data_IF_339680396453
#
_entry.id   IF_339680396453
#
_cell.length_a   1.000
_cell.length_b   1.000
_cell.length_c   1.000
_cell.angle_alpha   90.00
_cell.angle_beta   90.00
_cell.angle_gamma   90.00
#
_symmetry.space_group_name_H-M   'P 1'
#
loop_
_entity.id
_entity.type
_entity.pdbx_description
1 polymer ?
#
# COMPACT_ATOMS: atom_id res chain seq x y z
N UNK A 1 34.57 9.62 -42.11
CA UNK A 1 35.07 9.70 -40.77
C UNK A 1 33.98 10.05 -39.82
N UNK A 2 33.13 8.83 -39.33
CA UNK A 2 32.18 9.39 -37.62
C UNK A 2 33.39 9.57 -36.92
N UNK A 3 32.98 10.89 -35.87
CA UNK A 3 33.65 10.07 -34.65
C UNK A 3 33.07 9.99 -33.51
N UNK A 4 33.21 8.64 -33.07
CA UNK A 4 32.92 7.66 -31.98
C UNK A 4 33.28 8.77 -30.86
N UNK A 5 32.18 9.84 -30.31
CA UNK A 5 31.95 10.23 -29.23
C UNK A 5 31.63 9.11 -27.67
N UNK A 6 32.51 9.76 -27.28
CA UNK A 6 32.94 8.45 -26.20
C UNK A 6 32.23 8.70 -24.92
N UNK A 7 30.95 7.62 -25.54
CA UNK A 7 29.93 7.52 -23.83
C UNK A 7 30.93 7.25 -22.75
N UNK A 8 32.09 8.21 -22.13
CA UNK A 8 32.42 7.91 -20.42
C UNK A 8 31.31 8.00 -19.46
N UNK A 9 30.33 6.93 -19.96
CA UNK A 9 29.12 6.92 -18.43
C UNK A 9 30.19 7.14 -17.02
N UNK A 10 29.76 8.50 -16.54
CA UNK A 10 30.04 8.65 -15.18
C UNK A 10 29.46 7.35 -14.21
N UNK A 11 30.32 6.40 -14.26
CA UNK A 11 30.07 4.72 -13.10
C UNK A 11 30.00 5.52 -11.89
N UNK A 12 30.39 6.70 -11.47
CA UNK A 12 30.89 7.38 -10.08
C UNK A 12 29.99 7.22 -9.27
N UNK A 13 28.55 7.22 -9.61
CA UNK A 13 27.59 7.66 -9.46
C UNK A 13 26.43 6.78 -9.08
N UNK A 14 26.69 5.57 -9.58
CA UNK A 14 25.79 4.76 -9.71
C UNK A 14 25.28 4.47 -8.16
N UNK A 15 24.25 4.05 -7.78
CA UNK A 15 24.14 3.30 -6.08
C UNK A 15 24.04 2.14 -6.28
N UNK A 16 25.00 1.93 -5.54
CA UNK A 16 25.15 0.01 -4.80
C UNK A 16 24.76 0.15 -3.39
N UNK A 17 23.92 -0.98 -3.11
CA UNK A 17 23.56 -1.25 -1.28
C UNK A 17 25.22 -1.42 -0.53
N UNK A 18 25.70 -2.37 -1.23
CA UNK A 18 27.46 -2.37 -0.65
C UNK A 18 28.18 -1.17 0.11
N UNK A 19 28.22 -0.10 -1.12
CA UNK A 19 28.70 0.98 -0.83
C UNK A 19 27.62 2.08 0.26
N UNK A 20 26.40 1.92 0.13
CA UNK A 20 25.66 2.36 0.88
C UNK A 20 25.45 1.90 2.54
N UNK A 21 25.49 0.76 2.38
CA UNK A 21 25.27 -0.25 3.97
C UNK A 21 26.74 0.49 4.22
N UNK A 22 28.04 0.67 3.95
CA UNK A 22 28.89 0.72 4.50
C UNK A 22 29.23 1.96 4.49
N UNK A 23 28.59 2.83 4.18
CA UNK A 23 28.82 4.33 4.34
C UNK A 23 28.09 4.50 6.01
N UNK A 24 26.56 4.10 6.14
CA UNK A 24 26.07 4.17 7.19
C UNK A 24 26.37 3.61 8.17
N UNK A 25 26.99 2.59 8.22
CA UNK A 25 27.09 1.34 9.27
C UNK A 25 25.32 0.96 9.43
N UNK A 26 25.00 0.98 8.61
CA UNK A 26 23.85 -0.33 8.61
C UNK A 26 24.30 -1.95 8.49
N UNK A 27 22.82 -1.90 8.59
CA UNK A 27 22.90 -3.69 8.42
C UNK A 27 21.25 -3.99 7.49
N UNK A 28 21.30 -5.21 6.66
CA UNK A 28 19.99 -5.63 6.06
C UNK A 28 19.24 -6.55 6.65
N UNK A 29 18.24 -6.13 6.59
CA UNK A 29 16.57 -7.33 7.27
C UNK A 29 17.66 -8.73 6.22
N UNK A 30 17.25 -9.55 7.56
CA UNK A 30 17.65 -11.12 7.29
C UNK A 30 16.10 -11.29 6.03
N UNK A 31 16.82 -12.15 5.03
CA UNK A 31 15.61 -12.96 3.90
C UNK A 31 14.66 -14.13 4.73
N UNK A 32 15.01 -14.07 5.63
CA UNK A 32 14.12 -14.97 6.11
C UNK A 32 12.95 -13.96 7.00
N UNK A 33 12.80 -12.85 7.20
CA UNK A 33 12.10 -11.51 7.30
C UNK A 33 10.86 -11.49 6.25
N UNK A 34 11.39 -11.47 5.22
CA UNK A 34 10.45 -11.19 3.70
C UNK A 34 9.44 -12.35 3.40
N UNK A 35 8.24 -12.35 3.36
CA UNK A 35 7.42 -12.96 2.37
C UNK A 35 8.06 -12.99 1.03
N UNK A 36 8.97 -13.37 0.71
CA UNK A 36 9.80 -13.61 -1.42
C UNK A 36 10.33 -14.69 -1.64
N UNK A 37 10.28 -14.90 -2.53
CA UNK A 37 11.58 -16.22 -3.05
C UNK A 37 12.66 -15.66 -3.06
N UNK A 38 13.65 -16.51 -2.34
CA UNK A 38 15.04 -16.17 -1.90
C UNK A 38 15.51 -15.81 -3.44
N UNK A 39 15.18 -16.43 -4.58
CA UNK A 39 15.71 -16.15 -5.90
C UNK A 39 14.02 -15.47 -6.62
N UNK A 40 14.53 -14.42 -7.19
CA UNK A 40 13.11 -14.09 -8.03
C UNK A 40 13.02 -14.40 -8.91
N UNK A 41 11.78 -15.10 -9.20
CA UNK A 41 10.63 -16.27 -9.89
C UNK A 41 11.08 -15.29 -11.27
N UNK A 42 11.12 -16.31 -12.02
CA UNK A 42 11.18 -15.96 -13.67
C UNK A 42 9.72 -15.12 -14.26
N UNK A 43 9.80 -14.58 -15.10
CA UNK A 43 8.45 -13.65 -15.36
C UNK A 43 8.04 -14.04 -16.84
N UNK A 44 7.00 -14.83 -16.83
CA UNK A 44 6.79 -15.55 -18.30
C UNK A 44 5.75 -14.68 -18.81
N UNK A 45 5.06 -13.74 -18.35
CA UNK A 45 3.92 -13.32 -18.78
C UNK A 45 4.11 -12.35 -19.99
N UNK A 46 2.94 -12.63 -21.35
CA UNK A 46 3.27 -11.77 -21.96
C UNK A 46 2.19 -10.32 -21.88
N UNK A 47 2.32 -9.02 -22.07
CA UNK A 47 1.95 -7.65 -22.56
C UNK A 47 0.79 -8.53 -23.03
N UNK A 48 -0.50 -7.56 -23.14
CA UNK A 48 -1.93 -7.79 -23.56
C UNK A 48 -2.36 -8.79 -23.35
N UNK A 49 -1.86 -10.31 -22.74
CA UNK A 49 -2.41 -11.53 -22.09
C UNK A 49 -3.56 -11.34 -20.97
N UNK A 50 -4.71 -11.80 -20.60
CA UNK A 50 -6.26 -11.57 -19.98
C UNK A 50 -5.87 -12.49 -18.80
N UNK A 51 -5.97 -12.62 -17.98
CA UNK A 51 -5.70 -13.11 -16.25
C UNK A 51 -6.90 -12.56 -15.51
N UNK A 52 -7.31 -12.97 -14.48
CA UNK A 52 -8.14 -12.60 -12.98
C UNK A 52 -7.22 -12.34 -12.29
N UNK A 53 -7.47 -11.40 -11.80
CA UNK A 53 -6.91 -10.33 -10.49
C UNK A 53 -8.23 -9.67 -9.62
N UNK A 54 -7.53 -9.65 -8.36
CA UNK A 54 -8.22 -9.17 -7.30
C UNK A 54 -8.11 -7.38 -7.86
N UNK A 55 -9.85 -7.36 -7.47
CA UNK A 55 -9.78 -5.53 -7.41
C UNK A 55 -9.45 -4.72 -5.69
N UNK A 56 -8.52 -4.88 -6.24
CA UNK A 56 -7.93 -3.80 -4.43
C UNK A 56 -8.77 -2.76 -4.03
N UNK A 57 -9.52 -2.01 -4.76
CA UNK A 57 -10.45 -0.81 -4.85
C UNK A 57 -11.68 -1.49 -3.86
N UNK A 58 -12.32 -2.94 -4.38
CA UNK A 58 -13.13 -3.37 -3.80
C UNK A 58 -12.34 -4.72 -2.37
N UNK A 59 -11.49 -4.68 -1.94
CA UNK A 59 -11.04 -5.61 -1.16
C UNK A 59 -10.56 -4.37 -0.19
N UNK A 60 -10.38 -3.15 -0.39
CA UNK A 60 -10.37 -2.01 0.70
C UNK A 60 -11.01 -1.62 1.12
N UNK A 61 -12.86 -1.50 0.87
CA UNK A 61 -13.80 -1.35 1.40
C UNK A 61 -14.45 -2.80 1.76
N UNK A 62 -14.18 -4.00 2.00
CA UNK A 62 -14.34 -5.29 2.52
C UNK A 62 -13.51 -5.25 4.09
N UNK A 63 -12.42 -4.22 4.00
CA UNK A 63 -11.79 -4.34 5.34
C UNK A 63 -12.83 -3.35 6.40
N UNK A 64 -12.96 -4.24 7.62
CA UNK A 64 -13.54 -3.77 8.70
C UNK A 64 -12.82 -2.38 9.29
N UNK A 65 -13.14 -1.20 9.45
CA UNK A 65 -12.08 -0.34 10.15
C UNK A 65 -11.77 -0.27 11.49
N UNK A 66 -10.50 -0.98 11.48
CA UNK A 66 -10.48 -1.18 13.21
C UNK A 66 -10.11 0.35 13.63
N UNK A 67 -10.99 0.85 14.60
CA UNK A 67 -10.92 1.90 15.23
C UNK A 67 -9.80 1.58 16.20
N UNK A 68 -8.40 2.20 16.18
CA UNK A 68 -7.52 1.99 16.88
C UNK A 68 -7.67 3.19 18.28
N UNK A 69 -8.54 2.58 19.12
CA UNK A 69 -9.28 3.73 20.40
C UNK A 69 -7.68 3.71 20.98
N UNK A 70 -7.32 4.77 20.86
CA UNK A 70 -6.04 5.67 21.99
C UNK A 70 -6.76 5.81 23.43
N UNK A 71 -6.97 5.09 23.95
CA UNK A 71 -7.41 4.93 25.74
C UNK A 71 -6.54 3.99 26.55
N UNK A 72 -6.40 4.26 27.34
CA UNK A 72 -6.23 5.80 28.42
C UNK A 72 -4.70 5.35 29.29
N UNK A 73 -3.27 5.76 29.55
CA UNK A 73 -2.55 5.48 30.52
C UNK A 73 -3.16 6.19 31.40
N UNK A 74 -3.73 4.99 32.70
CA UNK A 74 -2.96 5.19 33.99
C UNK A 74 -3.61 3.85 34.90
N UNK A 75 -2.86 3.52 36.01
CA UNK A 75 -3.54 2.63 36.27
C UNK A 75 -4.46 3.05 37.96
N UNK A 76 -5.00 2.36 38.55
CA UNK A 76 -5.56 2.12 39.64
C UNK A 76 -6.61 1.32 39.74
N UNK A 77 -5.94 -0.32 40.43
CA UNK A 77 -6.86 -1.34 40.88
C UNK A 77 -7.61 -0.85 42.08
N UNK A 78 -8.94 -1.12 42.08
CA UNK A 78 -9.54 -1.06 43.22
C UNK A 78 -11.33 -2.22 43.10
N UNK A 79 -10.33 -3.00 44.10
CA UNK A 79 -11.62 -4.07 44.99
C UNK A 79 -12.37 -4.62 44.36
N UNK A 80 -12.91 -5.82 44.72
CA UNK A 80 -13.82 -6.69 44.61
C UNK A 80 -15.31 -6.53 45.97
N UNK A 81 -16.46 -6.41 45.94
CA UNK A 81 -17.27 -7.06 46.61
C UNK A 81 -18.57 -6.73 45.79
N UNK A 82 -19.59 -7.78 45.44
CA UNK A 82 -19.92 -8.66 46.78
C UNK A 82 -21.42 -8.84 47.36
N UNK A 83 -22.46 -9.40 46.53
CA UNK A 83 -23.53 -9.55 47.51
C UNK A 83 -24.59 -9.92 46.50
N UNK A 84 -25.03 -11.60 46.65
CA UNK A 84 -26.48 -11.93 46.30
C UNK A 84 -27.39 -11.96 47.49
N UNK A 85 -28.71 -12.20 46.78
CA UNK A 85 -30.27 -12.84 47.48
C UNK A 85 -31.37 -12.90 46.09
N UNK A 86 -31.75 -14.03 46.14
CA UNK A 86 -33.40 -14.57 46.48
C UNK A 86 -34.47 -14.05 46.15
N UNK A 87 -34.81 -14.69 44.60
CA UNK A 87 -35.64 -16.52 44.47
C UNK A 87 -37.37 -16.02 44.74
N UNK A 88 -38.01 -16.79 44.24
CA UNK A 88 -38.64 -16.99 42.92
C UNK A 88 -39.93 -17.09 43.14
N UNK A 89 -40.74 -17.26 41.57
CA UNK A 89 -41.97 -17.44 41.54
C UNK A 89 -42.76 -18.34 40.38
N UNK A 90 -43.12 -19.46 40.47
CA UNK A 90 -44.12 -20.70 40.01
C UNK A 90 -45.11 -20.28 39.17
N UNK A 91 -44.80 -20.62 37.66
CA UNK A 91 -46.12 -20.35 36.69
C UNK A 91 -46.16 -21.28 35.53
N UNK A 92 -46.79 -22.31 35.97
CA UNK A 92 -47.11 -23.58 34.81
C UNK A 92 -47.44 -22.87 33.51
N UNK A 93 -46.30 -24.26 32.19
CA UNK A 93 -47.51 -23.17 31.06
C UNK A 93 -46.69 -24.27 30.11
N UNK A 94 -47.42 -25.28 29.57
CA UNK A 94 -47.22 -26.41 29.15
C UNK A 94 -46.21 -25.90 27.25
N UNK A 95 -45.50 -26.30 26.70
CA UNK A 95 -44.80 -26.02 25.23
C UNK A 95 -43.84 -26.71 25.54
N UNK A 96 -43.84 -27.46 24.52
CA UNK A 96 -42.59 -28.69 23.86
C UNK A 96 -41.54 -27.49 23.45
N UNK A 97 -40.26 -28.28 24.66
CA UNK A 97 -39.24 -27.19 23.53
C UNK A 97 -38.44 -28.81 23.11
N UNK A 98 -38.04 -29.41 22.33
CA UNK A 98 -37.19 -30.45 21.74
C UNK A 98 -35.40 -30.07 22.00
N UNK A 99 -35.39 -31.07 22.40
CA UNK A 99 -33.64 -30.82 22.93
C UNK A 99 -32.75 -31.00 21.95
N UNK A 100 -31.69 -29.80 22.31
CA UNK A 100 -30.46 -29.68 21.67
C UNK A 100 -29.24 -30.05 22.66
N UNK A 101 -28.78 -30.99 22.44
CA UNK A 101 -27.40 -31.32 22.85
C UNK A 101 -26.17 -30.32 22.74
N UNK A 102 -25.55 -29.87 23.79
CA UNK A 102 -24.50 -29.15 23.98
C UNK A 102 -23.71 -28.93 22.64
N UNK A 103 -23.20 -28.15 22.12
CA UNK A 103 -21.84 -28.19 21.47
C UNK A 103 -20.84 -27.29 22.67
N UNK A 104 -19.58 -28.19 23.07
CA UNK A 104 -18.43 -27.21 23.55
C UNK A 104 -17.98 -25.85 22.96
N UNK A 105 -17.71 -24.68 23.72
CA UNK A 105 -17.04 -23.62 23.01
C UNK A 105 -15.74 -23.62 23.27
N UNK A 106 -15.22 -24.44 21.48
CA UNK A 106 -14.19 -23.95 21.59
C UNK A 106 -13.72 -23.85 20.00
N UNK A 107 -12.46 -23.17 19.61
CA UNK A 107 -12.35 -22.13 18.93
C UNK A 107 -12.61 -21.38 17.86
N UNK A 108 -12.75 -20.08 18.13
CA UNK A 108 -12.91 -18.96 17.19
C UNK A 108 -12.70 -19.50 16.02
N UNK A 109 -13.70 -19.84 14.99
CA UNK A 109 -14.01 -18.82 13.78
C UNK A 109 -14.39 -17.45 13.77
N UNK A 110 -13.66 -16.48 13.61
CA UNK A 110 -14.05 -15.19 12.98
C UNK A 110 -13.60 -15.06 11.99
N UNK A 111 -15.05 -14.11 11.36
CA UNK A 111 -15.21 -14.19 10.03
C UNK A 111 -15.11 -14.67 8.55
N UNK A 112 -16.59 -14.98 7.99
CA UNK A 112 -16.48 -15.37 6.62
C UNK A 112 -16.06 -13.72 6.09
N UNK A 113 -15.15 -13.62 5.84
CA UNK A 113 -14.24 -12.64 4.31
C UNK A 113 -15.37 -12.97 3.01
N UNK A 114 -16.01 -11.91 2.65
CA UNK A 114 -16.49 -12.06 1.20
C UNK A 114 -15.36 -12.42 0.50
N UNK A 115 -14.65 -13.00 -0.04
CA UNK A 115 -13.73 -13.75 -0.92
C UNK A 115 -13.51 -12.23 -1.85
N UNK A 116 -12.10 -11.48 -1.98
CA UNK A 116 -11.94 -10.49 -2.44
C UNK A 116 -12.09 -10.91 -4.08
N UNK A 117 -13.40 -9.59 -4.52
CA UNK A 117 -13.64 -9.99 -6.04
C UNK A 117 -12.61 -10.43 -7.08
N UNK A 118 -12.67 -11.03 -7.68
CA UNK A 118 -11.37 -11.28 -9.10
C UNK A 118 -12.64 -10.42 -10.16
N UNK A 119 -11.80 -9.90 -11.04
CA UNK A 119 -12.48 -9.47 -12.36
C UNK A 119 -11.51 -9.73 -13.40
N UNK A 120 -11.81 -9.47 -14.74
CA UNK A 120 -11.11 -9.84 -15.82
C UNK A 120 -9.77 -8.96 -15.76
N UNK A 121 -8.89 -9.10 -15.82
CA UNK A 121 -7.21 -8.23 -15.95
C UNK A 121 -7.00 -8.63 -17.54
N UNK A 122 -6.21 -6.74 -17.97
CA UNK A 122 -5.22 -7.39 -18.85
C UNK A 122 -3.54 -7.04 -18.30
N UNK A 123 -2.83 -7.34 -18.97
CA UNK A 123 -1.75 -7.39 -18.96
C UNK A 123 -0.92 -6.11 -19.36
N UNK A 124 -0.68 -5.12 -18.59
CA UNK A 124 -0.45 -3.89 -19.71
C UNK A 124 1.33 -3.34 -19.90
N UNK A 125 1.81 -3.98 -18.61
CA UNK A 125 3.33 -3.72 -18.59
C UNK A 125 3.91 -4.65 -17.66
N UNK A 126 5.45 -5.53 -17.94
CA UNK A 126 5.98 -5.99 -17.02
C UNK A 126 7.39 -5.28 -16.90
N UNK A 127 7.58 -5.53 -15.52
CA UNK A 127 8.67 -5.53 -14.65
C UNK A 127 9.62 -6.21 -13.69
N UNK A 128 10.40 -6.76 -14.49
CA UNK A 128 11.20 -8.21 -13.67
C UNK A 128 9.99 -8.95 -13.38
N UNK A 129 9.65 -9.53 -12.06
CA UNK A 129 8.79 -10.54 -11.55
C UNK A 129 7.88 -9.60 -11.38
N UNK A 130 7.26 -8.86 -11.88
CA UNK A 130 6.07 -8.07 -11.45
C UNK A 130 5.59 -7.73 -12.61
N UNK A 131 4.15 -8.07 -12.49
CA UNK A 131 3.44 -7.58 -13.71
C UNK A 131 2.16 -6.19 -13.49
N UNK A 132 1.93 -5.71 -14.16
CA UNK A 132 1.26 -4.12 -14.62
C UNK A 132 -0.01 -4.70 -14.79
N UNK A 133 -1.49 -4.93 -14.23
CA UNK A 133 -2.42 -5.17 -14.76
C UNK A 133 -3.67 -4.44 -14.71
N UNK A 134 -5.04 -4.09 -15.81
CA UNK A 134 -5.86 -3.52 -15.55
C UNK A 134 -6.45 -4.16 -15.98
N UNK A 135 -7.89 -3.54 -14.97
CA UNK A 135 -8.93 -4.51 -15.12
C UNK A 135 -10.27 -4.09 -16.55
N UNK A 136 -10.49 -4.74 -17.14
CA UNK A 136 -11.49 -4.61 -18.14
C UNK A 136 -12.34 -3.55 -17.75
N UNK A 137 -12.17 -2.66 -18.32
CA UNK A 137 -13.38 -1.68 -18.34
C UNK A 137 -13.13 -0.73 -17.63
N UNK A 138 -11.64 -0.24 -16.73
CA UNK A 138 -11.14 0.97 -16.26
C UNK A 138 -10.57 1.30 -16.95
N UNK A 139 -10.25 2.29 -16.46
CA UNK A 139 -8.81 3.38 -17.08
C UNK A 139 -7.46 3.36 -16.37
N UNK A 140 -6.59 3.84 -16.68
CA UNK A 140 -5.33 3.53 -16.54
C UNK A 140 -4.99 4.07 -15.16
N UNK A 141 -5.71 5.18 -14.52
CA UNK A 141 -5.39 5.50 -13.36
C UNK A 141 -5.31 4.72 -11.60
N UNK A 142 -5.56 3.78 -12.23
CA UNK A 142 -5.63 2.05 -10.95
C UNK A 142 -5.20 0.89 -11.60
N UNK A 143 -4.15 0.88 -12.64
CA UNK A 143 -3.68 0.14 -12.73
C UNK A 143 -2.51 0.08 -11.65
N UNK A 144 -3.03 -1.98 -11.52
CA UNK A 144 -2.49 -2.55 -10.04
C UNK A 144 -1.16 -3.27 -10.74
N UNK A 145 -0.24 -3.47 -9.59
CA UNK A 145 1.24 -4.14 -9.73
C UNK A 145 0.84 -5.30 -8.84
N UNK A 146 1.45 -6.61 -9.53
CA UNK A 146 1.77 -8.17 -8.86
C UNK A 146 2.96 -8.62 -9.09
N UNK A 147 3.09 -9.93 -8.45
CA UNK A 147 4.20 -10.20 -8.67
C UNK A 147 3.28 -11.64 -9.53
N UNK A 148 4.40 -12.73 -10.24
CA UNK A 148 3.75 -13.47 -10.94
C UNK A 148 3.58 -14.70 -9.90
N UNK A 149 3.79 -14.76 -8.80
CA UNK A 149 3.38 -15.25 -7.65
C UNK A 149 2.92 -15.25 -6.72
N UNK A 150 1.87 -13.89 -6.90
CA UNK A 150 1.06 -13.44 -6.08
C UNK A 150 -0.17 -14.71 -5.99
N UNK A 151 -0.90 -14.94 -4.85
CA UNK A 151 -2.39 -15.18 -4.76
C UNK A 151 -3.47 -14.66 -5.05
N UNK A 152 -3.24 -13.21 -5.55
CA UNK A 152 -4.31 -11.88 -5.80
C UNK A 152 -4.55 -12.20 -7.53
N UNK A 153 -3.73 -13.36 -8.36
CA UNK A 153 -3.79 -13.40 -9.84
C UNK A 153 -3.99 -14.93 -10.47
N UNK A 154 -4.86 -15.29 -10.91
CA UNK A 154 -4.93 -16.48 -11.20
C UNK A 154 -5.20 -16.76 -12.62
N UNK A 155 -5.21 -17.70 -13.24
CA UNK A 155 -5.40 -17.84 -14.71
C UNK A 155 -6.94 -17.78 -14.90
N UNK A 156 -7.35 -17.04 -16.48
CA UNK A 156 -8.23 -17.45 -16.65
C UNK A 156 -8.57 -18.41 -18.05
N UNK A 157 -9.34 -19.29 -17.83
CA UNK A 157 -10.70 -19.11 -16.76
C UNK A 157 -10.80 -20.03 -15.86
N UNK A 158 -10.99 -19.14 -14.85
CA UNK A 158 -10.41 -19.93 -12.94
C UNK A 158 -11.78 -20.78 -12.85
N UNK A 159 -12.95 -21.02 -13.92
CA UNK A 159 -13.73 -21.43 -13.25
C UNK A 159 -15.04 -20.82 -12.15
N UNK A 160 -14.70 -19.62 -11.63
CA UNK A 160 -15.55 -19.00 -10.33
C UNK A 160 -15.92 -17.27 -11.37
N UNK A 161 -16.72 -16.94 -10.85
CA UNK A 161 -17.67 -16.01 -11.11
C UNK A 161 -16.69 -14.97 -11.20
N UNK A 162 -16.72 -13.59 -12.60
CA UNK A 162 -16.19 -12.40 -12.23
C UNK A 162 -17.25 -11.42 -12.03
N UNK A 163 -16.76 -10.51 -11.02
CA UNK A 163 -17.25 -9.64 -10.94
C UNK A 163 -16.69 -8.42 -11.42
N UNK A 164 -17.43 -7.34 -12.37
CA UNK A 164 -17.23 -6.30 -12.78
C UNK A 164 -16.27 -5.51 -11.86
N UNK A 165 -15.32 -4.50 -12.30
CA UNK A 165 -14.25 -3.86 -11.54
C UNK A 165 -15.31 -2.57 -10.69
N UNK A 166 -14.59 -2.28 -9.65
CA UNK A 166 -14.69 -0.92 -8.81
C UNK A 166 -14.27 0.26 -10.01
N UNK A 167 -15.17 1.12 -9.96
CA UNK A 167 -14.87 2.03 -11.24
C UNK A 167 -15.24 1.61 -12.88
N UNK A 168 -15.70 0.00 -12.81
CA UNK A 168 -16.02 0.12 -14.10
C UNK A 168 -16.99 1.56 -14.40
N UNK A 169 -16.38 1.58 -16.20
CA UNK A 169 -16.84 2.76 -16.79
C UNK A 169 -18.05 2.55 -17.15
N UNK A 170 -18.69 1.75 -17.42
CA UNK A 170 -19.68 1.44 -17.83
C UNK A 170 -20.89 0.87 -16.75
N UNK A 171 -22.29 0.52 -17.41
CA UNK A 171 -23.45 0.07 -16.58
C UNK A 171 -23.11 -0.88 -16.28
N UNK A 172 -23.47 -1.87 -15.28
CA UNK A 172 -22.61 -2.93 -14.46
C UNK A 172 -23.91 -4.02 -15.81
N UNK A 173 -25.04 -3.80 -15.84
CA UNK A 173 -25.80 -5.06 -16.80
C UNK A 173 -25.28 -4.70 -17.91
N UNK A 174 -24.43 -4.17 -18.24
CA UNK A 174 -23.78 -4.44 -19.93
C UNK A 174 -22.07 -5.51 -19.51
N UNK A 175 -21.72 -5.56 -18.30
CA UNK A 175 -20.45 -6.43 -17.62
C UNK A 175 -20.42 -7.96 -18.57
N UNK A 176 -21.58 -8.45 -18.76
CA UNK A 176 -21.46 -9.63 -19.14
C UNK A 176 -21.25 -9.53 -20.96
N UNK A 177 -21.65 -8.56 -21.14
CA UNK A 177 -21.16 -8.33 -22.91
C UNK A 177 -19.82 -7.50 -23.07
N UNK A 178 -19.11 -6.83 -22.16
CA UNK A 178 -18.09 -6.37 -22.18
C UNK A 178 -17.13 -7.58 -21.88
N UNK A 179 -17.38 -8.70 -21.21
CA UNK A 179 -16.75 -10.08 -20.64
C UNK A 179 -16.53 -10.94 -22.14
N UNK A 180 -17.74 -11.03 -22.86
CA UNK A 180 -17.82 -11.74 -24.02
C UNK A 180 -16.78 -11.05 -25.04
N UNK A 181 -16.93 -9.57 -25.15
CA UNK A 181 -16.09 -9.06 -26.26
C UNK A 181 -15.12 -9.06 -25.59
N UNK A 182 -13.93 -8.60 -25.04
CA UNK A 182 -12.43 -8.66 -23.97
C UNK A 182 -12.01 -9.96 -24.59
N UNK A 183 -12.62 -11.48 -24.39
CA UNK A 183 -12.64 -12.50 -24.53
C UNK A 183 -11.96 -12.58 -25.91
N UNK A 184 -12.83 -12.50 -26.75
CA UNK A 184 -12.76 -13.06 -27.97
C UNK A 184 -11.79 -12.51 -29.09
N UNK A 185 -11.08 -13.46 -29.45
CA UNK A 185 -9.09 -13.68 -30.09
C UNK A 185 -8.55 -12.87 -28.92
N UNK A 186 -8.75 -13.31 -27.39
CA UNK A 186 -7.81 -12.89 -26.41
C UNK A 186 -6.70 -14.05 -26.88
N UNK A 187 -5.68 -13.07 -25.95
CA UNK A 187 -4.28 -14.14 -25.66
C UNK A 187 -4.79 -14.16 -24.37
N UNK A 188 -4.85 -15.90 -23.80
CA UNK A 188 -4.66 -16.11 -22.26
C UNK A 188 -3.25 -16.43 -21.53
N UNK A 189 -3.45 -15.31 -20.34
CA UNK A 189 -1.75 -16.27 -19.10
C UNK A 189 -1.91 -17.68 -19.88
N UNK A 190 -1.05 -18.19 -19.56
CA UNK A 190 -0.79 -19.64 -19.59
C UNK A 190 -0.48 -19.67 -18.42
N UNK A 191 -1.41 -21.16 -17.86
CA UNK A 191 -1.26 -21.40 -16.28
C UNK A 191 -0.29 -21.47 -15.57
N UNK A 192 1.36 -22.30 -16.21
CA UNK A 192 1.99 -22.30 -16.19
C UNK A 192 3.17 -20.73 -16.04
N UNK A 193 2.59 -20.23 -16.36
CA UNK A 193 3.25 -18.62 -16.40
C UNK A 193 2.94 -17.97 -14.75
N UNK A 194 1.89 -18.58 -13.44
CA UNK A 194 1.90 -18.16 -12.56
C UNK A 194 2.87 -19.10 -11.22
N UNK A 195 3.01 -18.55 -10.42
CA UNK A 195 4.30 -19.22 -9.57
C UNK A 195 3.44 -19.68 -8.57
N UNK A 196 3.99 -20.39 -7.84
CA UNK A 196 3.34 -20.82 -5.97
C UNK A 196 4.07 -19.38 -4.96
N UNK A 197 3.02 -18.69 -4.37
CA UNK A 197 3.50 -18.02 -3.69
C UNK A 197 4.71 -18.77 -2.28
N UNK A 198 5.49 -18.26 -2.17
CA UNK A 198 6.55 -18.16 -1.21
C UNK A 198 6.16 -18.69 0.05
N UNK A 199 6.79 -19.31 1.08
CA UNK A 199 6.09 -19.65 2.32
C UNK A 199 5.82 -18.43 3.13
N UNK A 200 4.97 -18.80 3.98
CA UNK A 200 5.07 -17.11 5.51
C UNK A 200 6.23 -17.39 5.90
N UNK A 201 6.47 -16.14 6.42
CA UNK A 201 7.96 -16.13 7.77
C UNK A 201 6.69 -16.32 8.60
N UNK A 202 8.07 -17.12 9.78
CA UNK A 202 7.41 -17.84 10.80
C UNK A 202 6.70 -16.75 11.88
N UNK A 203 7.51 -15.31 11.32
CA UNK A 203 6.72 -13.97 12.17
C UNK A 203 7.74 -12.95 11.96
N UNK A 204 7.38 -11.51 12.73
CA UNK A 204 8.27 -10.31 12.20
C UNK A 204 9.27 -10.77 13.12
N UNK A 205 10.51 -10.86 12.26
CA UNK A 205 11.61 -10.66 12.69
C UNK A 205 12.52 -9.59 12.17
N UNK A 206 12.17 -8.93 11.68
CA UNK A 206 12.50 -7.28 11.39
C UNK A 206 12.81 -6.98 12.66
N UNK A 207 14.28 -5.54 13.12
CA UNK A 207 14.77 -5.29 13.65
C UNK A 207 14.62 -3.68 13.43
N UNK A 208 14.57 -2.70 14.21
CA UNK A 208 14.64 -1.54 14.17
C UNK A 208 15.66 -0.87 13.46
N UNK A 209 15.89 -0.43 11.92
CA UNK A 209 16.68 0.40 11.67
C UNK A 209 17.04 -0.78 10.53
N UNK A 210 16.55 -1.83 10.16
CA UNK A 210 16.73 -2.59 9.13
C UNK A 210 16.93 -2.15 7.96
N UNK A 211 18.06 -2.56 6.87
CA UNK A 211 17.64 -2.00 5.53
C UNK A 211 16.93 -3.40 4.72
N UNK A 212 15.98 -2.60 3.39
CA UNK A 212 15.08 -3.32 2.53
C UNK A 212 15.36 -2.52 1.64
N UNK A 213 14.41 -3.36 0.31
CA UNK A 213 13.54 -2.45 -0.81
C UNK A 213 12.23 -2.55 -0.71
N UNK A 214 11.41 -1.53 -0.74
CA UNK A 214 10.16 -1.53 -0.70
C UNK A 214 9.47 -0.71 -1.78
N UNK A 215 8.46 -1.51 -2.09
CA UNK A 215 7.38 -0.27 -3.02
C UNK A 215 7.18 0.96 -2.23
N UNK A 216 7.01 1.95 -3.38
CA UNK A 216 5.76 3.35 -3.10
C UNK A 216 4.74 3.34 -3.55
N UNK A 217 4.00 3.34 -2.11
CA UNK A 217 2.44 3.23 -2.29
C UNK A 217 1.98 4.16 -3.14
N UNK A 218 2.35 5.41 -3.28
CA UNK A 218 1.98 6.85 -3.69
C UNK A 218 2.29 6.07 -5.36
N UNK A 219 3.03 5.98 -5.73
CA UNK A 219 4.13 5.26 -7.22
C UNK A 219 4.20 3.85 -7.29
N UNK A 220 3.63 2.86 -7.12
CA UNK A 220 3.75 1.53 -7.57
C UNK A 220 4.99 0.85 -7.90
N UNK A 221 5.07 1.28 -9.10
CA UNK A 221 6.23 1.26 -10.44
C UNK A 221 7.43 1.35 -9.13
N UNK A 222 7.61 2.21 -8.42
CA UNK A 222 8.84 2.85 -7.98
C UNK A 222 9.63 1.13 -6.55
N UNK A 223 10.43 0.69 -6.82
CA UNK A 223 10.73 0.39 -5.41
C UNK A 223 12.09 1.05 -4.98
N UNK A 224 12.11 1.43 -3.40
CA UNK A 224 12.86 2.28 -3.37
C UNK A 224 13.85 1.67 -1.92
N UNK A 225 15.16 1.81 -1.82
CA UNK A 225 15.50 1.69 0.00
C UNK A 225 14.92 2.43 1.03
N UNK A 226 14.77 1.36 1.71
CA UNK A 226 14.44 2.09 2.85
C UNK A 226 14.45 1.36 4.30
N UNK A 227 14.11 1.65 4.84
CA UNK A 227 14.66 1.51 6.38
C UNK A 227 13.68 1.27 7.50
N UNK A 228 13.30 0.18 8.35
CA UNK A 228 12.32 -0.29 9.60
C UNK A 228 12.42 1.30 9.96
N UNK A 229 11.61 1.68 10.32
CA UNK A 229 11.43 3.15 11.11
C UNK A 229 11.17 3.10 12.66
N UNK A 230 9.58 1.41 12.91
CA UNK A 230 9.67 1.37 14.03
C UNK A 230 8.65 -0.19 13.82
N UNK A 231 8.79 -0.64 14.68
CA UNK A 231 7.91 -2.31 15.08
C UNK A 231 6.60 -1.88 16.08
N UNK A 232 5.54 -2.32 15.53
CA UNK A 232 4.04 -2.58 16.47
C UNK A 232 3.48 -4.42 15.68
N UNK A 233 4.30 -5.34 16.82
CA UNK A 233 3.19 -6.59 17.05
C UNK A 233 3.46 -7.04 15.63
N UNK A 234 2.75 -7.41 14.88
CA UNK A 234 2.96 -7.81 13.34
C UNK A 234 2.94 -6.66 12.00
N UNK A 235 3.20 -5.84 12.76
CA UNK A 235 2.85 -4.19 11.50
C UNK A 235 4.37 -3.58 11.42
N UNK A 236 5.41 -3.29 10.43
CA UNK A 236 6.18 -2.59 10.57
C UNK A 236 6.76 -0.70 10.18
N UNK A 237 6.94 -0.17 10.24
CA UNK A 237 6.78 1.33 9.46
C UNK A 237 8.08 1.60 8.44
N UNK A 238 7.74 1.19 7.37
CA UNK A 238 8.73 1.76 6.28
C UNK A 238 9.21 3.35 6.02
N UNK A 239 10.22 3.25 6.49
CA UNK A 239 10.97 4.64 5.92
C UNK A 239 11.87 4.89 5.03
N UNK A 240 11.58 5.48 3.75
CA UNK A 240 12.26 5.53 2.71
C UNK A 240 13.32 6.45 2.75
N UNK A 241 14.73 6.04 2.65
CA UNK A 241 15.77 6.52 2.86
C UNK A 241 15.81 8.43 2.10
N UNK A 242 16.78 8.97 2.96
CA UNK A 242 17.05 10.34 2.47
C UNK A 242 15.22 11.19 1.99
N UNK A 243 14.42 10.75 2.56
CA UNK A 243 12.83 11.30 2.48
C UNK A 243 12.54 11.66 4.14
N UNK A 244 11.74 13.10 3.76
CA UNK A 244 10.87 13.52 5.28
C UNK A 244 9.86 12.90 5.62
N UNK A 245 9.98 11.42 5.67
CA UNK A 245 9.02 10.79 5.82
C UNK A 245 7.13 10.52 5.41
N UNK A 246 7.28 11.73 4.70
CA UNK A 246 5.93 11.91 3.71
C UNK A 246 5.40 10.99 3.33
N UNK A 247 6.41 9.58 2.77
CA UNK A 247 6.19 8.48 1.93
C UNK A 247 5.89 7.55 2.81
N UNK A 248 5.91 7.36 3.91
CA UNK A 248 6.19 6.28 5.05
C UNK A 248 4.81 5.48 5.29
N UNK A 249 5.27 4.19 5.43
CA UNK A 249 3.85 3.50 5.89
C UNK A 249 4.10 2.47 6.78
N UNK A 250 2.33 2.37 8.00
CA UNK A 250 2.53 1.12 8.51
C UNK A 250 2.42 -0.20 7.11
N UNK A 251 3.14 -1.22 7.09
CA UNK A 251 1.80 -2.31 6.33
C UNK A 251 3.16 -3.62 7.48
N UNK A 252 2.14 -4.80 7.15
CA UNK A 252 2.02 -5.79 8.03
C UNK A 252 3.52 -6.57 7.70
N UNK A 253 4.54 -7.21 8.44
CA UNK A 253 5.58 -8.00 8.11
C UNK A 253 5.94 -8.57 6.94
N UNK A 254 4.44 -9.69 6.23
CA UNK A 254 4.85 -10.50 5.33
C UNK A 254 4.15 -10.40 4.19
N UNK A 255 3.80 -8.39 4.16
CA UNK A 255 3.88 -7.68 3.06
C UNK A 255 4.37 -8.41 1.75
N UNK A 256 3.83 -8.17 0.47
CA UNK A 256 4.25 -8.46 -1.05
C UNK A 256 5.22 -7.52 -1.30
N UNK A 257 4.70 -6.11 -0.34
CA UNK A 257 5.45 -4.77 -1.40
C UNK A 257 7.03 -4.65 -0.37
N UNK A 258 7.41 -5.99 0.19
CA UNK A 258 8.85 -5.73 0.75
C UNK A 258 9.58 -6.84 0.00
N UNK A 259 10.84 -6.10 -0.08
CA UNK A 259 11.59 -6.87 -0.38
C UNK A 259 12.86 -7.16 -0.07
N UNK A 260 14.20 -8.07 0.13
CA UNK A 260 15.44 -8.07 0.95
C UNK A 260 16.30 -6.90 -0.23
N UNK A 261 17.31 -7.11 0.36
CA UNK A 261 18.55 -5.79 0.01
C UNK A 261 18.70 -6.64 -0.83
N UNK A 262 19.04 -6.37 -2.33
CA UNK A 262 20.05 -6.84 -3.34
C UNK A 262 18.64 -7.64 -4.28
N UNK A 263 17.33 -7.43 -3.63
CA UNK A 263 15.97 -8.48 -4.83
C UNK A 263 15.95 -7.89 -6.43
N UNK A 264 15.88 -6.44 -6.34
CA UNK A 264 15.82 -5.91 -7.53
C UNK A 264 16.83 -5.86 -8.31
N UNK A 265 18.10 -5.97 -7.94
CA UNK A 265 19.22 -5.70 -8.61
C UNK A 265 19.23 -8.20 -9.18
N UNK A 266 18.86 -8.53 -8.89
CA UNK A 266 19.04 -9.83 -9.03
C UNK A 266 17.59 -10.26 -9.70
N UNK A 267 16.45 -9.22 -9.95
CA UNK A 267 14.90 -9.42 -10.32
C UNK A 267 15.18 -8.91 -11.65
N UNK A 268 16.29 -8.05 -12.43
CA UNK A 268 16.41 -7.52 -13.28
C UNK A 268 15.44 -6.17 -13.25
N UNK A 269 15.04 -5.39 -11.96
CA UNK A 269 14.40 -4.14 -11.47
C UNK A 269 14.63 -3.53 -11.25
N UNK A 270 14.27 -1.76 -11.74
CA UNK A 270 14.90 -0.89 -11.42
C UNK A 270 14.67 -0.46 -9.85
N UNK A 271 16.00 -0.25 -9.28
CA UNK A 271 16.11 0.29 -8.09
C UNK A 271 16.40 1.80 -8.20
N UNK A 272 15.23 2.68 -7.08
CA UNK A 272 15.23 4.28 -7.03
C UNK A 272 16.83 4.13 -6.14
N UNK A 273 17.72 5.07 -6.45
CA UNK A 273 18.57 5.81 -5.29
C UNK A 273 17.90 6.26 -4.27
N UNK A 274 18.05 6.60 -3.14
CA UNK A 274 18.34 6.64 -2.15
C UNK A 274 17.68 8.58 -2.16
N UNK A 275 16.80 9.21 -1.42
CA UNK A 275 16.32 10.57 -1.71
C UNK A 275 18.19 11.60 -1.51
N UNK A 276 17.50 12.31 -1.18
CA UNK A 276 19.07 13.25 -1.20
C UNK A 276 18.90 13.99 0.13
N UNK A 277 18.60 13.65 0.84
CA UNK A 277 19.22 13.96 2.18
C UNK A 277 19.83 12.50 2.63
N UNK A 278 19.76 11.48 2.00
CA UNK A 278 20.52 10.20 2.29
C UNK A 278 22.28 10.53 2.53
N UNK A 279 22.56 11.38 1.90
CA UNK A 279 23.90 11.84 2.28
C UNK A 279 24.68 13.06 3.07
N UNK A 280 23.77 13.34 3.53
CA UNK A 280 24.14 14.77 4.89
C UNK A 280 24.40 14.17 6.04
N UNK A 281 25.34 13.99 6.46
CA UNK A 281 26.39 13.27 7.81
C UNK A 281 25.18 13.50 8.80
N UNK A 282 24.60 12.39 9.52
CA UNK A 282 23.73 12.91 10.68
C UNK A 282 24.78 13.56 11.63
N UNK A 283 24.39 14.46 11.83
CA UNK A 283 24.74 15.62 13.13
C UNK A 283 24.27 14.93 14.36
N UNK A 284 25.29 14.63 14.86
CA UNK A 284 25.82 14.04 16.52
C UNK A 284 24.89 14.92 17.23
N UNK A 285 23.41 15.16 17.60
CA UNK A 285 23.05 15.73 18.67
C UNK A 285 23.31 15.26 19.75
N UNK A 286 24.79 15.45 20.63
CA UNK A 286 24.76 14.92 22.01
C UNK A 286 23.84 15.31 22.35
N UNK A 287 23.64 14.64 23.73
CA UNK A 287 22.43 15.28 24.40
C UNK A 287 22.98 16.27 25.52
N UNK A 288 23.02 17.45 25.61
CA UNK A 288 23.18 19.05 26.36
C UNK A 288 21.96 18.86 27.17
N UNK A 289 22.57 18.16 28.11
CA UNK A 289 22.27 18.48 29.45
C UNK A 289 21.61 20.07 29.93
N UNK A 290 20.57 20.23 30.53
CA UNK A 290 19.52 21.36 31.09
C UNK A 290 20.53 21.66 31.70
N UNK A 291 20.62 23.50 31.96
CA UNK A 291 20.70 24.44 33.29
C UNK A 291 19.44 25.45 32.81
N UNK A 292 18.61 25.54 33.75
CA UNK A 292 17.77 26.47 33.42
C UNK A 292 17.86 28.11 33.14
N UNK A 293 16.83 28.15 32.61
CA UNK A 293 15.84 29.77 33.03
C UNK A 293 14.43 29.92 32.86
N UNK A 294 13.94 29.78 33.48
CA UNK A 294 12.52 30.27 33.46
C UNK A 294 12.44 31.91 33.45
N UNK A 295 12.10 32.65 32.85
CA UNK A 295 11.27 33.54 33.04
C UNK A 295 10.17 34.55 31.67
N UNK A 296 8.79 34.15 31.67
CA UNK A 296 7.87 34.92 31.67
C UNK A 296 7.41 35.66 30.52
N UNK A 297 6.18 35.43 30.12
CA UNK A 297 5.07 36.63 28.88
C UNK A 297 5.44 37.86 29.90
N UNK A 298 5.45 39.06 29.24
CA UNK A 298 4.44 39.91 29.23
C UNK A 298 4.33 41.09 27.97
N UNK A 299 3.15 41.35 27.84
CA UNK A 299 2.51 41.93 26.69
C UNK A 299 2.23 43.17 26.66
N UNK A 300 2.14 44.44 25.85
CA UNK A 300 1.70 45.66 25.45
C UNK A 300 2.99 46.71 25.90
N UNK A 301 2.65 47.38 25.01
CA UNK A 301 1.96 48.44 24.09
C UNK A 301 2.30 49.44 23.02
N UNK A 302 1.84 49.93 22.12
CA UNK A 302 1.75 51.23 21.67
C UNK A 302 2.52 52.04 21.01
N UNK A 303 2.58 52.75 19.88
CA UNK A 303 2.32 53.83 19.51
C UNK A 303 2.36 54.48 18.12
N UNK A 304 0.92 54.11 17.07
CA UNK A 304 1.15 55.38 16.49
C UNK A 304 1.51 55.81 15.65
N UNK A 305 1.10 55.86 13.84
CA UNK A 305 0.44 56.39 13.20
C UNK A 305 0.89 57.58 12.58
N UNK A 306 0.62 57.43 11.16
CA UNK A 306 0.17 58.66 9.92
C UNK A 306 0.07 57.63 8.59
N UNK A 307 -1.47 57.86 8.24
CA UNK A 307 -2.03 57.46 7.24
C UNK A 307 -2.08 58.12 5.87
N UNK A 308 -1.87 58.01 4.63
CA UNK A 308 -2.72 58.65 3.86
C UNK A 308 -3.22 57.03 2.63
N UNK A 309 -4.52 56.99 2.58
CA UNK A 309 -5.83 56.33 1.54
C UNK A 309 -5.44 56.59 0.11
N UNK A 310 -5.76 55.47 -0.28
CA UNK A 310 -6.60 55.80 -2.00
C UNK A 310 -7.60 54.26 -2.27
N UNK A 311 -8.65 54.27 -1.87
CA UNK A 311 -9.97 54.13 -2.46
C UNK A 311 -10.41 52.95 -3.57
N UNK A 312 -10.46 51.96 -3.68
CA UNK A 312 -11.10 50.96 -4.54
C UNK A 312 -12.28 51.26 -5.97
N UNK A 313 -12.45 50.52 -6.79
CA UNK A 313 -13.52 50.77 -7.47
C UNK A 313 -13.63 49.59 -7.99
N UNK A 314 -14.88 49.07 -8.21
CA UNK A 314 -14.99 47.29 -9.02
C UNK A 314 -15.76 47.83 -10.52
N UNK A 315 -15.28 46.71 -11.60
CA UNK A 315 -16.59 46.60 -12.77
C UNK A 315 -16.29 45.50 -13.26
N UNK A 316 -17.34 44.77 -13.31
CA UNK A 316 -17.82 43.68 -14.65
C UNK A 316 -17.58 43.42 -16.09
N UNK A 317 -17.44 42.22 -16.26
CA UNK A 317 -17.10 41.65 -17.63
C UNK A 317 -18.43 42.18 -18.53
N UNK A 318 -17.61 42.03 -19.85
CA UNK A 318 -18.88 41.60 -20.26
C UNK A 318 -18.78 40.64 -21.52
N UNK A 319 -19.39 39.21 -21.87
CA UNK A 319 -19.27 37.92 -22.83
C UNK A 319 -19.43 38.40 -23.94
N UNK A 320 -19.20 37.84 -25.30
CA UNK A 320 -19.25 37.59 -26.84
C UNK A 320 -19.45 36.48 -26.66
N UNK A 321 -20.27 36.37 -27.68
CA UNK A 321 -20.72 35.46 -28.22
C UNK A 321 -21.22 35.47 -30.05
N UNK A 322 -20.90 35.02 -31.01
CA UNK A 322 -21.25 34.58 -32.26
C UNK A 322 -21.41 33.38 -32.77
N UNK A 323 -22.69 32.86 -33.30
CA UNK A 323 -22.65 32.35 -34.26
C UNK A 323 -22.28 33.04 -35.62
N UNK A 324 -22.21 32.60 -36.87
CA UNK A 324 -22.28 31.21 -37.66
C UNK A 324 -22.80 31.38 -39.03
N UNK A 325 -22.31 31.18 -40.08
CA UNK A 325 -23.06 30.69 -41.22
C UNK A 325 -22.42 29.94 -42.02
N UNK A 326 -23.51 28.75 -42.67
CA UNK A 326 -23.42 27.92 -43.75
C UNK A 326 -22.80 28.03 -45.17
N UNK A 327 -22.18 27.50 -46.08
CA UNK A 327 -22.77 27.09 -47.60
C UNK A 327 -21.89 25.52 -47.89
N UNK A 328 -22.94 24.95 -48.43
CA UNK A 328 -23.18 23.42 -49.42
C UNK A 328 -21.84 23.73 -50.72
N UNK A 329 -21.58 22.48 -50.50
CA UNK A 329 -21.15 21.55 -52.10
C UNK A 329 -20.53 20.36 -51.26
#
# INVERSE_FOLDING_TARGET
MLTHLNMSLDLSNSFTWDDYIARIDGHSADPKCFKQHIIPPPNNFEVNSLLEAVDHRSAAHDVPLATLSIDNINGASVLLDGNPNISPFLGSGTGRRSMMSGIVPGSGALRRFRAAAFSLGRVVELWGPRVRVRLVGTDDRNDCFFLVDSDQIRPYPSGHDLQPPFGYMHNHLVWGRTLKRAIEDAIFASPSWFIKPPPYPEGNLFKLGDKLEAVDRRNAQLICPASIGAISGQHVLVSFDGWSGAFDYWTRFDSRDLFPVGWCQAAGHPLQPPGPQASRPKLSISPSNNHDSHLSCNQQNSNSLSSSTHTSTASSKPRRRTGGSSEKA
#
